data_IF_545151444703
#
_entry.id   IF_545151444703
#
_cell.length_a   1.000
_cell.length_b   1.000
_cell.length_c   1.000
_cell.angle_alpha   90.00
_cell.angle_beta   90.00
_cell.angle_gamma   90.00
#
_symmetry.space_group_name_H-M   'P 1'
#
loop_
_entity.id
_entity.type
_entity.pdbx_description
1 polymer ?
#
# COMPACT_ATOMS: atom_id res chain seq x y z
N UNK A 1 -6.40 15.27 -52.10
CA UNK A 1 -5.98 14.19 -52.18
C UNK A 1 -4.71 14.00 -52.86
N UNK A 2 -3.69 12.46 -51.37
CA UNK A 2 -3.28 12.22 -52.15
C UNK A 2 -3.09 11.26 -52.31
N UNK A 3 -2.37 10.22 -53.38
CA UNK A 3 -1.99 9.13 -54.01
C UNK A 3 -1.36 8.48 -53.09
N UNK A 4 -1.60 6.83 -53.18
CA UNK A 4 -0.29 5.98 -52.59
C UNK A 4 0.04 4.60 -53.57
N UNK A 5 1.02 4.39 -53.80
CA UNK A 5 0.92 3.31 -54.66
C UNK A 5 1.60 1.93 -53.28
N UNK A 6 0.66 1.00 -53.37
CA UNK A 6 1.12 -0.11 -52.47
C UNK A 6 1.24 -1.12 -53.39
N UNK A 7 2.68 -1.91 -52.71
CA UNK A 7 3.35 -3.38 -53.95
C UNK A 7 2.78 -4.42 -52.86
N UNK A 8 1.95 -5.53 -53.53
CA UNK A 8 1.11 -6.05 -52.56
C UNK A 8 1.04 -7.85 -53.58
N UNK A 9 1.94 -8.50 -53.26
CA UNK A 9 1.88 -9.84 -54.30
C UNK A 9 2.95 -9.77 -55.50
N UNK A 10 3.61 -8.44 -55.73
CA UNK A 10 4.18 -7.97 -57.04
C UNK A 10 2.96 -7.45 -58.14
N UNK A 11 1.68 -7.21 -57.43
CA UNK A 11 0.70 -6.38 -58.00
C UNK A 11 1.17 -4.79 -57.63
N UNK A 12 0.84 -3.88 -58.48
CA UNK A 12 1.08 -2.42 -57.65
C UNK A 12 -0.56 -1.66 -57.79
N UNK A 13 -0.92 -1.53 -56.08
CA UNK A 13 -2.37 -1.42 -56.21
C UNK A 13 -2.42 0.41 -55.85
N UNK A 14 -3.11 1.45 -56.58
CA UNK A 14 -2.93 2.46 -56.27
C UNK A 14 -4.72 3.43 -55.07
N UNK A 15 -4.22 3.40 -54.11
CA UNK A 15 -5.24 4.21 -53.09
C UNK A 15 -5.10 5.38 -53.38
N UNK A 16 -6.25 6.11 -53.21
CA UNK A 16 -6.31 7.29 -52.75
C UNK A 16 -6.41 7.71 -51.20
N UNK A 17 -6.16 8.71 -50.65
CA UNK A 17 -6.16 8.19 -49.36
C UNK A 17 -6.32 10.19 -48.97
N UNK A 18 -6.60 10.29 -47.75
CA UNK A 18 -6.74 12.08 -47.50
C UNK A 18 -5.32 12.51 -47.34
N UNK A 19 -5.46 14.34 -47.19
CA UNK A 19 -3.84 14.69 -47.24
C UNK A 19 -3.36 14.25 -45.72
N UNK A 20 -2.12 13.50 -45.52
CA UNK A 20 -1.65 13.01 -44.00
C UNK A 20 -1.91 11.84 -44.25
N UNK A 21 -2.51 11.26 -44.56
CA UNK A 21 -3.00 9.69 -44.49
C UNK A 21 -2.06 8.89 -45.15
N UNK A 22 -0.59 9.12 -45.42
CA UNK A 22 -0.19 8.27 -46.71
C UNK A 22 0.53 7.61 -46.08
N UNK A 23 1.37 7.89 -44.82
CA UNK A 23 2.04 6.92 -43.77
C UNK A 23 1.53 5.86 -43.16
N UNK A 24 0.14 6.41 -43.01
CA UNK A 24 -1.11 5.10 -42.12
C UNK A 24 -0.89 4.05 -43.16
N UNK A 25 -1.86 4.31 -44.47
CA UNK A 25 -1.74 3.49 -46.04
C UNK A 25 -0.55 2.57 -46.32
N UNK A 26 0.33 3.28 -46.07
CA UNK A 26 2.23 2.63 -46.40
C UNK A 26 2.26 1.22 -45.24
N UNK A 27 1.55 1.62 -44.17
CA UNK A 27 1.99 1.03 -43.09
C UNK A 27 0.95 -0.24 -43.14
N UNK A 28 -0.57 0.24 -43.63
CA UNK A 28 -1.65 -0.65 -43.64
C UNK A 28 -0.99 -1.59 -44.78
N UNK A 29 -0.59 -1.18 -46.37
CA UNK A 29 0.01 -1.95 -47.04
C UNK A 29 0.97 -3.08 -46.62
N UNK A 30 2.09 -2.57 -45.96
CA UNK A 30 2.63 -3.52 -45.20
C UNK A 30 2.56 -4.64 -44.52
N UNK A 31 1.19 -4.07 -43.81
CA UNK A 31 1.06 -5.37 -42.75
C UNK A 31 -0.02 -6.34 -44.42
N UNK A 32 -0.54 -5.87 -44.57
CA UNK A 32 -1.15 -7.27 -46.20
C UNK A 32 -0.25 -7.81 -46.95
N UNK A 33 1.04 -7.33 -47.39
CA UNK A 33 2.15 -7.65 -47.63
C UNK A 33 3.14 -8.55 -46.85
N UNK A 34 2.90 -8.73 -45.61
CA UNK A 34 3.76 -9.70 -44.86
C UNK A 34 2.77 -11.00 -44.53
N UNK A 35 1.71 -10.57 -44.51
CA UNK A 35 0.73 -11.92 -44.47
C UNK A 35 0.61 -12.40 -46.10
N UNK A 36 0.79 -11.65 -47.16
CA UNK A 36 0.45 -12.44 -48.55
C UNK A 36 1.27 -13.84 -48.65
N UNK A 37 2.86 -14.14 -48.21
CA UNK A 37 3.18 -15.02 -48.83
C UNK A 37 2.37 -16.36 -48.25
N UNK A 38 1.69 -16.08 -46.48
CA UNK A 38 0.93 -16.82 -46.26
C UNK A 38 -0.23 -17.49 -46.69
N UNK A 39 -0.95 -16.09 -47.55
CA UNK A 39 -2.23 -16.07 -48.02
C UNK A 39 -2.11 -17.02 -49.07
N UNK A 40 -1.12 -16.84 -49.93
CA UNK A 40 -0.96 -17.26 -51.30
C UNK A 40 -0.91 -18.61 -52.01
N UNK A 41 -0.02 -19.02 -49.98
CA UNK A 41 0.33 -20.72 -50.10
C UNK A 41 -1.38 -21.44 -49.80
N UNK A 42 -1.95 -20.87 -49.23
CA UNK A 42 -3.58 -21.33 -48.78
C UNK A 42 -4.32 -20.84 -49.77
N UNK A 43 -3.97 -20.13 -50.63
CA UNK A 43 -5.16 -19.74 -51.84
C UNK A 43 -4.76 -21.08 -52.91
N UNK A 44 -3.59 -21.73 -53.15
CA UNK A 44 -3.57 -22.87 -53.94
C UNK A 44 -3.95 -22.16 -55.45
N UNK A 45 -4.66 -23.05 -56.06
CA UNK A 45 -5.12 -21.94 -57.09
C UNK A 45 -6.71 -21.25 -57.42
N UNK A 46 -6.52 -21.01 -56.34
CA UNK A 46 -7.97 -19.88 -55.91
C UNK A 46 -7.48 -18.60 -56.82
N UNK A 47 -5.67 -18.10 -57.24
CA UNK A 47 -5.20 -16.35 -57.70
C UNK A 47 -5.42 -15.58 -56.46
N UNK A 48 -4.98 -14.58 -57.19
CA UNK A 48 -4.76 -13.47 -56.34
C UNK A 48 -6.59 -13.06 -55.84
N UNK A 49 -7.37 -12.97 -55.59
CA UNK A 49 -8.67 -12.86 -55.50
C UNK A 49 -8.88 -13.53 -54.07
N UNK A 50 -8.98 -15.06 -54.09
CA UNK A 50 -8.49 -15.92 -52.74
C UNK A 50 -7.55 -15.45 -51.75
N UNK A 51 -6.43 -15.42 -52.89
CA UNK A 51 -5.47 -14.96 -51.90
C UNK A 51 -5.89 -13.75 -51.20
N UNK A 52 -6.16 -12.48 -51.70
CA UNK A 52 -6.77 -11.30 -50.69
C UNK A 52 -7.97 -11.85 -49.89
N UNK A 53 -8.89 -12.77 -50.54
CA UNK A 53 -9.81 -13.15 -48.92
C UNK A 53 -9.53 -13.46 -48.19
N UNK A 54 -8.55 -14.59 -48.27
CA UNK A 54 -7.58 -14.89 -46.59
C UNK A 54 -6.90 -14.28 -46.06
N UNK A 55 -6.09 -13.57 -46.99
CA UNK A 55 -5.61 -12.24 -45.99
C UNK A 55 -6.77 -11.53 -45.21
N UNK A 56 -7.34 -10.60 -45.86
CA UNK A 56 -8.28 -10.23 -44.84
C UNK A 56 -9.05 -10.87 -44.07
N UNK A 57 -9.42 -12.14 -44.35
CA UNK A 57 -9.80 -12.91 -42.59
C UNK A 57 -8.70 -13.30 -41.82
N UNK A 58 -7.43 -13.40 -41.99
CA UNK A 58 -6.43 -13.53 -41.31
C UNK A 58 -6.43 -12.04 -40.11
N UNK A 59 -6.00 -11.40 -41.04
CA UNK A 59 -6.50 -10.07 -40.32
C UNK A 59 -7.63 -9.50 -39.36
N UNK A 60 -8.59 -9.84 -39.77
CA UNK A 60 -9.86 -9.83 -39.15
C UNK A 60 -9.82 -10.54 -38.03
N UNK A 61 -9.52 -11.82 -37.97
CA UNK A 61 -9.39 -12.92 -36.62
C UNK A 61 -7.59 -11.92 -35.88
N UNK A 62 -6.80 -12.14 -36.51
CA UNK A 62 -5.84 -10.42 -35.45
C UNK A 62 -6.75 -9.79 -35.14
N UNK A 63 -7.87 -9.04 -35.37
CA UNK A 63 -8.46 -7.88 -35.02
C UNK A 63 -9.32 -8.30 -33.92
N UNK A 64 -9.59 -9.29 -34.16
CA UNK A 64 -11.07 -10.13 -33.18
C UNK A 64 -10.19 -10.37 -32.06
N UNK A 65 -9.35 -11.40 -32.27
CA UNK A 65 -8.52 -11.70 -30.69
C UNK A 65 -7.72 -10.47 -30.32
N UNK A 66 -7.48 -9.67 -30.52
CA UNK A 66 -6.67 -8.48 -29.99
C UNK A 66 -7.92 -7.78 -29.39
N UNK A 67 -9.37 -7.77 -29.69
CA UNK A 67 -10.39 -6.80 -29.25
C UNK A 67 -10.94 -8.00 -28.09
N UNK A 68 -11.22 -8.89 -28.40
CA UNK A 68 -10.98 -10.10 -27.18
C UNK A 68 -10.22 -9.53 -25.93
N UNK A 69 -8.58 -9.71 -25.99
CA UNK A 69 -8.29 -9.58 -25.42
C UNK A 69 -8.46 -8.23 -24.33
N UNK A 70 -8.39 -6.93 -25.34
CA UNK A 70 -9.02 -5.54 -24.54
C UNK A 70 -10.13 -5.79 -23.56
N UNK A 71 -11.10 -6.35 -24.28
CA UNK A 71 -12.08 -6.82 -23.20
C UNK A 71 -11.41 -7.32 -22.33
N UNK A 72 -11.21 -8.38 -22.17
CA UNK A 72 -11.34 -9.17 -20.98
C UNK A 72 -9.24 -8.40 -20.33
N UNK A 73 -8.95 -7.64 -20.84
CA UNK A 73 -8.00 -6.46 -19.43
C UNK A 73 -8.54 -5.64 -19.24
N UNK A 74 -10.22 -5.02 -19.59
CA UNK A 74 -11.09 -4.10 -19.52
C UNK A 74 -11.85 -4.79 -18.12
N UNK A 75 -12.39 -5.90 -18.14
CA UNK A 75 -13.29 -6.60 -16.87
C UNK A 75 -11.95 -6.76 -16.04
N UNK A 76 -10.84 -7.30 -16.21
CA UNK A 76 -9.71 -7.19 -14.94
C UNK A 76 -9.71 -6.12 -14.62
N UNK A 77 -9.33 -4.79 -14.97
CA UNK A 77 -9.68 -3.59 -14.52
C UNK A 77 -10.56 -2.98 -13.48
N UNK A 78 -11.71 -3.34 -14.14
CA UNK A 78 -12.74 -2.93 -13.63
C UNK A 78 -13.10 -3.99 -11.98
N UNK A 79 -12.63 -5.57 -12.01
CA UNK A 79 -12.25 -6.28 -10.75
C UNK A 79 -11.65 -5.63 -9.71
N UNK A 80 -10.39 -4.91 -10.21
CA UNK A 80 -9.49 -4.43 -9.49
C UNK A 80 -10.09 -3.36 -8.76
N UNK A 81 -10.35 -2.38 -9.74
CA UNK A 81 -11.12 -1.24 -9.07
C UNK A 81 -12.38 -1.42 -8.05
N UNK A 82 -13.09 -2.18 -8.20
CA UNK A 82 -13.43 -3.07 -7.22
C UNK A 82 -13.18 -3.42 -5.42
N UNK A 83 -11.73 -4.29 -5.62
CA UNK A 83 -10.91 -4.48 -4.97
C UNK A 83 -10.53 -3.44 -4.45
N UNK A 84 -10.03 -2.10 -5.19
CA UNK A 84 -9.69 -1.08 -4.37
C UNK A 84 -10.10 -0.13 -3.59
N UNK A 85 -11.54 -0.15 -3.82
CA UNK A 85 -12.78 0.82 -3.35
C UNK A 85 -12.79 -0.39 -2.05
N UNK A 86 -13.18 -1.53 -2.21
CA UNK A 86 -13.15 -2.46 -1.06
C UNK A 86 -12.21 -2.28 0.19
N UNK A 87 -11.07 -2.37 -0.76
CA UNK A 87 -10.07 -1.83 0.48
C UNK A 87 -9.98 -0.78 1.41
N UNK A 88 -10.11 0.58 0.38
CA UNK A 88 -10.06 1.84 0.82
C UNK A 88 -11.41 1.74 2.11
N UNK A 89 -12.42 1.25 1.90
CA UNK A 89 -13.18 0.95 2.72
C UNK A 89 -12.89 0.53 4.28
N UNK A 90 -12.31 -0.81 3.84
CA UNK A 90 -11.78 -1.45 4.98
C UNK A 90 -10.53 -0.50 6.01
N UNK A 91 -9.97 0.02 5.33
CA UNK A 91 -8.92 1.05 6.04
C UNK A 91 -9.54 2.21 6.39
N UNK A 92 -10.67 2.38 6.37
CA UNK A 92 -11.08 3.61 6.22
C UNK A 92 -12.26 3.57 8.08
N UNK A 93 -12.55 2.08 8.05
CA UNK A 93 -13.40 1.32 9.23
C UNK A 93 -11.78 1.22 9.98
N UNK A 94 -10.55 0.27 9.85
CA UNK A 94 -9.70 0.24 10.67
C UNK A 94 -8.93 1.46 11.40
N UNK A 95 -9.33 3.21 10.42
CA UNK A 95 -8.77 4.31 10.96
C UNK A 95 -9.60 4.68 12.03
N UNK A 96 -11.10 4.56 11.89
CA UNK A 96 -12.16 4.71 12.70
C UNK A 96 -12.18 3.89 14.19
N UNK A 97 -11.64 3.04 14.20
CA UNK A 97 -11.70 2.09 14.54
C UNK A 97 -10.85 2.14 16.20
N UNK A 98 -8.96 2.84 15.32
CA UNK A 98 -7.93 3.33 15.84
C UNK A 98 -8.55 4.73 16.82
N UNK A 99 -9.20 5.35 16.05
CA UNK A 99 -9.45 6.69 16.96
C UNK A 99 -9.96 6.48 18.21
N UNK A 100 -11.05 5.73 18.03
CA UNK A 100 -11.80 5.36 19.33
C UNK A 100 -11.31 5.05 20.34
N UNK A 101 -10.08 3.77 19.74
CA UNK A 101 -8.78 3.22 20.80
C UNK A 101 -8.50 4.64 21.25
N UNK A 102 -8.15 5.31 20.74
CA UNK A 102 -7.21 6.24 21.44
C UNK A 102 -7.75 7.06 22.35
N UNK A 103 -8.82 7.24 21.52
CA UNK A 103 -10.11 8.26 22.72
C UNK A 103 -10.19 7.65 23.99
N UNK A 104 -10.34 6.15 24.06
CA UNK A 104 -10.29 5.11 25.40
C UNK A 104 -9.04 5.54 25.86
N UNK A 105 -8.35 5.08 25.68
CA UNK A 105 -6.44 5.24 26.12
C UNK A 105 -6.90 6.53 26.73
N UNK A 106 -6.92 7.79 25.85
CA UNK A 106 -6.60 9.23 26.79
C UNK A 106 -7.58 9.32 28.19
N UNK A 107 -8.86 8.95 27.52
CA UNK A 107 -9.75 8.80 28.96
C UNK A 107 -9.32 8.15 30.32
N UNK A 108 -8.76 7.04 29.99
CA UNK A 108 -8.66 5.73 30.96
C UNK A 108 -7.21 7.19 32.08
N UNK A 109 -6.52 7.34 30.69
CA UNK A 109 -4.70 7.89 31.07
C UNK A 109 -5.39 9.23 31.90
N UNK A 110 -6.15 10.34 31.74
CA UNK A 110 -6.93 11.17 32.48
C UNK A 110 -8.01 10.73 34.12
N UNK A 111 -8.25 9.50 33.87
CA UNK A 111 -8.69 8.85 34.57
C UNK A 111 -7.34 8.46 35.74
N UNK A 112 -6.84 7.40 35.57
CA UNK A 112 -5.46 7.34 36.56
C UNK A 112 -4.53 8.67 36.97
N UNK A 113 -4.81 9.88 36.33
CA UNK A 113 -4.30 10.93 36.90
C UNK A 113 -4.73 11.84 37.99
N UNK A 114 -6.16 11.59 38.00
CA UNK A 114 -7.32 12.21 38.11
C UNK A 114 -6.96 10.98 39.68
N UNK A 115 -6.90 9.88 39.78
CA UNK A 115 -6.96 9.36 40.80
C UNK A 115 -5.37 9.62 41.58
N UNK A 116 -4.17 9.30 40.94
CA UNK A 116 -3.18 10.04 41.23
C UNK A 116 -3.41 10.96 42.28
N UNK A 117 -3.47 12.36 41.52
CA UNK A 117 -3.99 13.54 42.31
C UNK A 117 -4.85 13.20 43.43
N UNK A 118 -5.83 12.24 43.86
CA UNK A 118 -6.71 12.14 44.60
C UNK A 118 -5.81 11.57 46.13
N UNK A 119 -4.99 10.88 45.51
CA UNK A 119 -3.73 10.43 46.66
C UNK A 119 -2.32 10.54 46.64
N UNK A 120 -2.28 11.64 45.94
CA UNK A 120 -1.14 13.17 46.31
C UNK A 120 -1.74 14.15 46.99
N UNK A 121 -3.29 13.98 47.30
CA UNK A 121 -3.93 15.23 48.84
C UNK A 121 -3.21 14.61 49.93
N UNK A 122 -2.36 14.90 50.40
CA UNK A 122 -1.73 14.52 52.06
C UNK A 122 -3.42 15.45 52.94
N UNK A 123 -3.79 14.63 53.01
CA UNK A 123 -5.09 15.01 54.65
C UNK A 123 -4.57 14.95 55.56
N UNK A 124 -3.78 16.54 55.65
CA UNK A 124 -3.61 16.83 56.83
C UNK A 124 -4.60 17.73 57.56
N UNK A 125 -5.37 17.58 58.65
CA UNK A 125 -5.73 17.36 59.29
C UNK A 125 -5.31 19.15 60.03
N UNK A 126 -5.70 20.14 59.15
CA UNK A 126 -5.01 21.55 60.57
C UNK A 126 -5.20 21.78 61.73
N UNK A 127 -4.25 20.99 62.45
CA UNK A 127 -3.97 21.13 63.90
C UNK A 127 -2.13 20.54 64.23
N UNK A 128 -1.78 21.99 63.32
CA UNK A 128 -0.32 22.04 63.52
C UNK A 128 0.14 23.36 64.66
N UNK A 129 -0.23 23.19 65.88
CA UNK A 129 -0.07 24.15 66.54
C UNK A 129 0.58 23.70 68.11
N UNK A 130 1.12 21.84 68.34
CA UNK A 130 1.79 21.30 69.27
C UNK A 130 2.49 19.92 68.61
N UNK A 131 3.83 20.20 68.45
CA UNK A 131 5.01 19.84 69.37
C UNK A 131 5.57 18.59 69.47
N UNK A 132 6.52 17.98 68.52
CA UNK A 132 8.08 18.21 69.52
C UNK A 132 8.76 18.42 68.52
N UNK A 133 9.98 19.17 69.59
CA UNK A 133 10.96 19.35 69.14
C UNK A 133 11.54 18.08 69.81
N UNK A 134 12.15 17.72 68.68
CA UNK A 134 13.08 16.43 69.17
C UNK A 134 14.65 16.36 69.99
N UNK A 135 14.69 16.47 71.16
CA UNK A 135 15.25 16.88 72.08
C UNK A 135 17.00 16.87 71.84
N UNK A 136 17.34 17.14 72.02
CA UNK A 136 18.80 16.94 71.25
C UNK A 136 19.66 15.97 71.88
N UNK A 137 19.35 15.57 73.46
CA UNK A 137 19.68 14.34 73.90
C UNK A 137 19.21 12.90 73.73
N UNK A 138 18.02 13.08 73.34
CA UNK A 138 17.43 11.62 72.35
C UNK A 138 18.59 11.76 71.11
N UNK A 139 18.96 12.75 70.53
CA UNK A 139 19.59 12.52 69.39
C UNK A 139 21.16 11.96 69.49
N UNK A 140 21.75 12.36 70.82
CA UNK A 140 22.69 11.91 71.42
C UNK A 140 22.55 10.34 71.66
N UNK A 141 21.68 10.24 72.66
CA UNK A 141 21.50 8.61 73.27
C UNK A 141 21.00 7.58 71.78
N UNK A 142 20.61 7.98 70.48
CA UNK A 142 20.81 7.05 69.69
C UNK A 142 21.80 7.38 68.75
N UNK A 143 22.90 8.52 69.04
CA UNK A 143 23.95 8.06 68.09
C UNK A 143 24.85 7.30 69.34
N UNK A 144 24.83 7.43 70.23
CA UNK A 144 25.87 6.83 71.32
C UNK A 144 25.63 4.92 70.98
N UNK A 145 24.29 5.07 70.99
CA UNK A 145 23.57 3.38 70.50
C UNK A 145 23.94 2.65 69.41
N UNK A 146 24.27 3.52 68.13
CA UNK A 146 24.81 3.23 66.98
C UNK A 146 25.96 3.06 66.54
N UNK A 147 26.84 4.06 67.52
CA UNK A 147 28.31 3.23 68.10
C UNK A 147 28.14 2.41 68.61
N UNK A 148 27.87 2.03 69.74
CA UNK A 148 28.13 0.57 70.42
C UNK A 148 27.28 -0.81 69.36
N UNK A 149 26.57 -0.71 68.33
CA UNK A 149 25.93 -1.61 67.71
C UNK A 149 27.03 -1.76 66.74
N UNK A 150 27.92 -0.39 65.93
CA UNK A 150 28.66 -0.93 65.17
C UNK A 150 29.88 -1.70 65.85
N UNK A 151 30.48 -1.22 66.92
CA UNK A 151 31.72 -2.00 67.59
C UNK A 151 31.49 -3.40 67.92
N UNK A 152 30.22 -3.44 68.11
CA UNK A 152 29.68 -5.10 68.76
C UNK A 152 29.78 -5.88 67.39
N UNK A 153 29.34 -5.09 66.13
CA UNK A 153 29.94 -6.03 64.85
C UNK A 153 31.02 -6.17 64.35
N UNK A 154 31.86 -5.46 64.84
CA UNK A 154 33.45 -5.17 64.36
C UNK A 154 34.16 -6.00 64.89
N UNK A 155 34.12 -6.70 66.15
CA UNK A 155 34.39 -7.40 66.97
C UNK A 155 34.37 -9.17 66.58
N UNK A 156 35.53 -9.67 65.94
CA UNK A 156 35.42 -11.25 64.89
C UNK A 156 34.59 -12.32 66.30
N UNK A 157 33.75 -12.96 65.43
CA UNK A 157 32.87 -13.77 66.19
C UNK A 157 33.53 -14.81 67.58
N UNK A 158 33.36 -15.14 68.22
CA UNK A 158 34.23 -16.15 69.35
C UNK A 158 34.04 -17.39 68.50
N UNK A 159 35.45 -17.94 67.94
CA UNK A 159 35.19 -19.36 67.35
C UNK A 159 35.06 -20.44 68.48
N UNK A 160 34.16 -21.08 68.28
CA UNK A 160 33.81 -22.52 68.86
C UNK A 160 32.76 -23.36 67.95
#
# INVERSE_FOLDING_TARGET
MARVSLDIGGTRWTVNTREGGEAEVQRLGRIVAERWPQALRAAGDGGIPQALLLTALMLADEVSEAQAQLADQATRLEAQSVQIEEQSALLDAQASQLEEQSALLDAQTAQFNDQAAQLATPSVPSDSAQAEAVDLDTLVAIAERLEGLAEALEQPAPND
#
